data_IF_559215981904
#
_entry.id   IF_559215981904
#
_cell.length_a   1.000
_cell.length_b   1.000
_cell.length_c   1.000
_cell.angle_alpha   90.00
_cell.angle_beta   90.00
_cell.angle_gamma   90.00
#
_symmetry.space_group_name_H-M   'P 1'
#
loop_
_entity.id
_entity.type
_entity.pdbx_description
1 polymer ?
#
# COMPACT_ATOMS: atom_id res chain seq x y z
N UNK A 1 -31.90 -37.29 21.47
CA UNK A 1 -30.54 -36.79 20.60
C UNK A 1 -30.43 -35.56 19.73
N UNK A 2 -29.93 -34.53 19.58
CA UNK A 2 -30.13 -33.70 18.35
C UNK A 2 -29.80 -32.06 19.32
N UNK A 3 -28.14 -31.93 19.18
CA UNK A 3 -27.87 -30.73 19.48
C UNK A 3 -27.84 -29.51 18.83
N UNK A 4 -29.01 -28.80 19.11
CA UNK A 4 -29.11 -27.43 17.91
C UNK A 4 -28.05 -26.46 18.98
N UNK A 5 -26.96 -25.98 17.46
CA UNK A 5 -26.20 -25.20 17.75
C UNK A 5 -26.22 -24.06 18.24
N UNK A 6 -25.69 -23.74 18.79
CA UNK A 6 -25.39 -22.07 19.75
C UNK A 6 -25.92 -21.19 18.99
N UNK A 7 -26.54 -20.33 18.67
CA UNK A 7 -27.09 -19.32 17.64
C UNK A 7 -25.76 -18.58 18.21
N UNK A 8 -24.70 -18.17 17.33
CA UNK A 8 -23.59 -17.20 17.14
C UNK A 8 -24.17 -16.34 16.49
N UNK A 9 -25.17 -15.19 16.96
CA UNK A 9 -25.82 -13.80 16.51
C UNK A 9 -24.01 -13.08 15.76
N UNK A 10 -23.22 -13.60 14.80
CA UNK A 10 -22.49 -12.44 14.50
C UNK A 10 -23.61 -11.11 14.43
N UNK A 11 -22.67 -10.10 15.41
CA UNK A 11 -22.81 -8.48 15.43
C UNK A 11 -22.39 -8.92 13.72
N UNK A 12 -23.02 -8.48 13.09
CA UNK A 12 -22.47 -7.88 11.45
C UNK A 12 -22.49 -6.37 12.13
N UNK A 13 -21.15 -5.56 12.37
CA UNK A 13 -21.18 -4.09 12.38
C UNK A 13 -21.95 -3.62 11.34
N UNK A 14 -23.10 -3.25 11.16
CA UNK A 14 -23.53 -2.68 10.47
C UNK A 14 -23.41 -1.30 10.64
N UNK A 15 -22.54 -0.62 10.18
CA UNK A 15 -22.12 0.77 10.09
C UNK A 15 -22.84 1.35 8.69
N UNK A 16 -24.08 2.52 9.22
CA UNK A 16 -24.76 3.29 8.23
C UNK A 16 -24.11 3.81 7.71
N UNK A 17 -23.65 3.86 6.48
CA UNK A 17 -22.56 4.72 5.82
C UNK A 17 -22.32 4.60 4.32
N UNK A 18 -23.14 5.23 3.49
CA UNK A 18 -23.05 5.00 1.71
C UNK A 18 -21.84 4.85 1.30
N UNK A 19 -20.66 5.57 1.61
CA UNK A 19 -19.26 5.59 1.67
C UNK A 19 -18.27 4.51 2.25
N UNK A 20 -17.84 3.84 1.01
CA UNK A 20 -16.83 2.66 1.44
C UNK A 20 -15.47 3.64 1.72
N UNK A 21 -14.90 3.26 2.70
CA UNK A 21 -13.00 3.94 2.87
C UNK A 21 -12.54 2.46 2.92
N UNK A 22 -11.41 2.21 2.25
CA UNK A 22 -10.08 0.91 2.42
C UNK A 22 -9.26 1.74 3.08
N UNK A 23 -8.85 1.20 4.20
CA UNK A 23 -7.81 1.27 4.75
C UNK A 23 -6.35 0.50 4.54
N UNK A 24 -5.45 0.98 3.48
CA UNK A 24 -4.32 0.40 2.54
C UNK A 24 -3.00 0.69 3.93
N UNK A 25 -2.47 0.07 3.99
CA UNK A 25 -0.80 0.04 4.79
C UNK A 25 0.05 0.40 4.15
N UNK A 26 1.20 1.49 4.10
CA UNK A 26 2.28 1.66 3.65
C UNK A 26 3.77 0.96 3.01
N UNK A 27 3.01 -0.24 2.33
CA UNK A 27 3.86 -1.23 1.78
C UNK A 27 4.18 -0.93 -0.13
N UNK A 28 5.14 -1.18 -0.88
CA UNK A 28 5.77 -0.35 -1.57
C UNK A 28 4.40 -1.06 -2.81
N UNK A 29 4.20 -2.40 -2.70
CA UNK A 29 3.09 -2.97 -4.10
C UNK A 29 1.69 -1.76 -3.63
N UNK A 30 1.37 -1.64 -2.67
CA UNK A 30 0.41 -1.06 -2.40
C UNK A 30 0.32 0.75 -3.23
N UNK A 31 1.41 1.24 -3.47
CA UNK A 31 1.67 2.69 -3.69
C UNK A 31 2.25 2.60 -5.30
N UNK A 32 1.86 2.07 -6.42
CA UNK A 32 2.42 1.96 -7.45
C UNK A 32 1.64 3.54 -8.22
N UNK A 33 2.89 4.01 -8.85
CA UNK A 33 2.04 5.42 -9.08
C UNK A 33 1.32 5.56 -10.56
N UNK A 34 0.55 6.49 -11.08
CA UNK A 34 0.35 6.71 -12.37
C UNK A 34 1.30 6.62 -12.97
N UNK A 35 1.20 7.06 -14.54
CA UNK A 35 1.65 6.97 -15.83
C UNK A 35 2.34 8.51 -15.48
N UNK A 36 1.60 9.35 -15.24
CA UNK A 36 1.59 10.86 -15.24
C UNK A 36 1.98 10.91 -13.79
N UNK A 37 2.12 10.60 -12.26
CA UNK A 37 2.93 10.80 -11.50
C UNK A 37 4.35 10.33 -11.65
N UNK A 38 4.69 8.82 -12.42
CA UNK A 38 6.11 8.68 -12.34
C UNK A 38 7.20 9.56 -12.90
N UNK A 39 8.64 9.70 -11.76
CA UNK A 39 9.39 9.79 -12.33
C UNK A 39 10.66 9.28 -12.52
N UNK A 40 11.90 10.06 -12.91
CA UNK A 40 12.77 8.90 -13.47
C UNK A 40 13.53 8.15 -12.61
N UNK A 41 13.57 6.96 -12.32
CA UNK A 41 14.34 6.70 -11.68
C UNK A 41 15.95 6.65 -11.69
N UNK A 42 17.12 6.42 -10.67
CA UNK A 42 18.56 6.08 -11.01
C UNK A 42 18.91 4.88 -11.51
N UNK A 43 17.68 3.92 -11.73
CA UNK A 43 18.15 2.86 -12.90
C UNK A 43 18.13 2.98 -14.31
N UNK A 44 17.41 4.48 -14.47
CA UNK A 44 16.97 5.23 -16.41
C UNK A 44 18.68 5.32 -16.81
N UNK A 45 18.33 5.09 -18.04
CA UNK A 45 19.62 5.85 -18.65
C UNK A 45 19.37 7.32 -19.19
N UNK A 46 20.33 8.21 -19.73
CA UNK A 46 20.03 9.50 -19.39
C UNK A 46 19.35 9.70 -20.48
N UNK A 47 19.18 9.15 -21.50
CA UNK A 47 18.55 9.20 -22.85
C UNK A 47 16.46 9.32 -22.44
N UNK A 48 16.60 8.12 -21.44
CA UNK A 48 14.81 8.13 -20.87
C UNK A 48 14.69 9.67 -19.84
N UNK A 49 15.72 9.67 -19.30
CA UNK A 49 15.30 10.70 -18.57
C UNK A 49 15.19 12.40 -19.19
N UNK A 50 15.85 12.53 -20.15
CA UNK A 50 15.81 13.38 -21.47
C UNK A 50 14.75 13.73 -21.28
N UNK A 51 13.74 12.28 -22.24
CA UNK A 51 12.65 11.94 -22.64
C UNK A 51 11.38 12.84 -21.83
N UNK A 52 11.39 11.69 -20.24
CA UNK A 52 10.74 12.40 -19.76
C UNK A 52 10.47 14.16 -19.28
N UNK A 53 11.70 14.75 -19.39
CA UNK A 53 11.63 16.12 -19.33
C UNK A 53 10.98 16.64 -20.20
N UNK A 54 11.32 16.13 -21.78
CA UNK A 54 10.45 16.67 -23.16
C UNK A 54 8.97 16.28 -22.28
N UNK A 55 8.75 15.68 -22.10
CA UNK A 55 7.16 15.11 -22.12
C UNK A 55 6.70 15.98 -20.98
N UNK A 56 7.45 16.17 -19.89
CA UNK A 56 7.02 16.84 -18.65
C UNK A 56 7.50 18.26 -19.08
N UNK A 57 7.44 19.43 -20.71
CA UNK A 57 7.75 20.24 -21.05
C UNK A 57 9.06 21.12 -19.89
N UNK A 58 9.92 20.50 -19.68
CA UNK A 58 10.76 21.09 -18.50
C UNK A 58 12.39 21.27 -19.67
N UNK A 59 12.81 22.56 -20.03
CA UNK A 59 13.91 22.85 -20.30
C UNK A 59 15.39 22.35 -19.82
N UNK A 60 16.00 21.91 -20.79
CA UNK A 60 17.52 21.35 -19.51
C UNK A 60 18.62 21.25 -20.63
N UNK A 61 20.37 21.78 -20.56
CA UNK A 61 21.10 22.08 -21.12
C UNK A 61 21.55 20.52 -21.43
N UNK A 62 22.05 20.49 -22.56
CA UNK A 62 22.59 19.05 -23.20
C UNK A 62 23.79 18.78 -22.93
N UNK A 63 24.66 19.79 -22.24
CA UNK A 63 25.62 18.90 -21.22
C UNK A 63 25.26 18.29 -19.93
N UNK A 64 24.05 18.95 -19.32
CA UNK A 64 24.09 18.23 -17.99
C UNK A 64 24.62 16.86 -17.78
N UNK A 65 24.84 17.08 -16.26
CA UNK A 65 25.36 15.00 -16.39
C UNK A 65 23.47 14.63 -16.04
N UNK A 66 24.15 12.71 -15.98
CA UNK A 66 23.10 12.24 -15.74
C UNK A 66 22.06 12.97 -14.24
N UNK A 67 23.36 13.10 -13.35
CA UNK A 67 22.79 13.21 -11.95
C UNK A 67 21.94 14.85 -11.88
N UNK A 68 22.04 15.61 -12.47
CA UNK A 68 21.93 16.76 -13.15
C UNK A 68 20.21 16.94 -13.42
N UNK A 69 20.28 15.84 -14.58
CA UNK A 69 19.24 15.86 -15.08
C UNK A 69 18.00 14.94 -14.37
N UNK A 70 18.69 13.88 -13.23
CA UNK A 70 17.98 13.77 -11.97
C UNK A 70 17.20 14.27 -10.84
N UNK A 71 18.27 15.16 -10.84
CA UNK A 71 18.29 16.61 -9.41
C UNK A 71 16.95 17.56 -10.18
N UNK A 72 17.30 17.47 -11.73
CA UNK A 72 16.12 18.48 -11.90
C UNK A 72 14.65 18.06 -12.28
N UNK A 73 14.47 16.34 -12.49
CA UNK A 73 13.10 15.67 -12.91
C UNK A 73 12.49 16.49 -11.22
N UNK A 74 13.35 15.51 -10.57
CA UNK A 74 12.84 16.11 -9.27
C UNK A 74 12.41 17.09 -8.33
N UNK A 75 12.95 18.20 -8.79
CA UNK A 75 12.48 19.47 -8.93
C UNK A 75 10.72 19.74 -9.47
N UNK A 76 10.89 19.29 -10.38
CA UNK A 76 9.75 19.54 -11.18
C UNK A 76 8.67 17.95 -11.40
N UNK A 77 8.72 17.13 -10.17
CA UNK A 77 8.11 15.95 -9.92
C UNK A 77 6.49 16.51 -9.61
N UNK A 78 5.80 15.72 -10.05
CA UNK A 78 4.18 15.96 -9.96
C UNK A 78 3.63 15.61 -8.86
N UNK A 79 2.71 15.86 -8.10
CA UNK A 79 2.10 15.31 -7.50
C UNK A 79 1.82 13.90 -7.52
N UNK A 80 1.62 12.90 -6.33
CA UNK A 80 2.06 11.48 -6.27
C UNK A 80 0.37 11.14 -6.41
N UNK A 81 0.32 10.36 -7.88
CA UNK A 81 -1.11 9.76 -7.76
C UNK A 81 -0.94 7.94 -8.36
N UNK A 82 -2.11 7.62 -7.17
CA UNK A 82 -1.72 6.38 -7.37
C UNK A 82 -2.51 5.45 -7.88
N UNK A 83 -2.30 4.56 -8.97
CA UNK A 83 -3.39 3.50 -9.31
C UNK A 83 -4.34 3.24 -8.51
N UNK A 84 -4.60 3.15 -7.42
CA UNK A 84 -5.36 2.23 -6.51
C UNK A 84 -6.39 3.45 -6.17
N UNK A 85 -5.51 4.43 -6.19
CA UNK A 85 -6.55 5.48 -5.55
C UNK A 85 -7.22 6.06 -7.00
N UNK A 86 -7.30 6.25 -8.17
CA UNK A 86 -7.93 6.18 -9.21
C UNK A 86 -8.99 5.03 -9.51
N UNK A 87 -8.27 3.98 -9.51
CA UNK A 87 -9.55 2.95 -9.32
C UNK A 87 -10.28 2.75 -8.47
N UNK A 88 -10.20 3.13 -7.04
CA UNK A 88 -10.99 3.24 -6.22
C UNK A 88 -12.22 4.00 -6.15
N UNK A 89 -11.73 5.37 -7.02
CA UNK A 89 -12.57 6.87 -7.45
C UNK A 89 -13.73 6.50 -7.99
N UNK A 90 -13.31 5.92 -9.09
CA UNK A 90 -14.36 5.26 -9.92
C UNK A 90 -15.58 4.66 -9.71
N UNK A 91 -15.58 3.75 -8.45
CA UNK A 91 -16.65 3.39 -7.39
C UNK A 91 -17.09 4.20 -6.50
N UNK A 92 -16.57 5.56 -6.41
CA UNK A 92 -16.86 6.40 -4.96
C UNK A 92 -16.46 5.63 -3.66
N UNK A 93 -15.06 4.92 -4.09
CA UNK A 93 -14.61 4.25 -2.62
C UNK A 93 -13.31 5.54 -2.25
N UNK A 94 -12.75 5.62 -0.85
CA UNK A 94 -12.43 6.44 -0.43
C UNK A 94 -10.95 5.15 0.19
N UNK A 95 -9.95 6.06 0.26
CA UNK A 95 -8.69 5.11 0.37
C UNK A 95 -7.71 5.48 1.22
N UNK A 96 -7.78 5.35 2.56
CA UNK A 96 -7.32 6.05 3.60
C UNK A 96 -5.72 5.33 4.11
N UNK A 97 -4.74 5.60 3.45
CA UNK A 97 -3.43 5.44 3.61
C UNK A 97 -3.09 5.56 5.18
N UNK A 98 -2.38 4.38 6.03
CA UNK A 98 -1.79 4.71 7.29
C UNK A 98 -0.50 5.12 6.80
N UNK A 99 -0.09 6.21 8.30
CA UNK A 99 1.39 6.50 8.10
C UNK A 99 2.04 5.64 8.45
N UNK A 100 3.79 6.27 7.63
CA UNK A 100 4.77 5.03 7.62
C UNK A 100 5.23 4.58 9.69
N UNK A 101 5.72 3.66 9.49
CA UNK A 101 5.85 3.09 10.78
C UNK A 101 4.75 3.14 12.21
N UNK A 102 3.17 3.04 11.75
CA UNK A 102 2.36 3.30 12.86
C UNK A 102 1.35 1.86 12.63
N UNK A 103 2.04 0.81 12.77
CA UNK A 103 1.46 -0.43 12.75
C UNK A 103 0.19 -0.79 13.65
N UNK A 104 0.14 -0.03 14.69
CA UNK A 104 -0.67 -0.06 15.64
C UNK A 104 -2.29 0.85 15.20
N UNK A 105 -1.74 1.45 14.35
CA UNK A 105 -2.83 2.01 13.08
C UNK A 105 -3.79 0.82 12.12
N UNK A 106 -3.56 -0.45 12.04
CA UNK A 106 -3.67 -1.21 11.10
C UNK A 106 -4.17 -2.35 11.96
N UNK A 107 -5.35 -2.52 11.76
CA UNK A 107 -6.34 -3.85 12.72
C UNK A 107 -5.57 -4.82 12.74
N UNK A 108 -5.53 -5.02 11.22
CA UNK A 108 -4.76 -6.74 10.82
C UNK A 108 -4.11 -7.14 11.69
N UNK A 109 -2.78 -5.98 11.95
CA UNK A 109 -1.64 -5.95 13.01
C UNK A 109 -1.73 -6.62 14.12
N UNK A 110 -2.75 -6.13 14.63
CA UNK A 110 -3.42 -6.45 16.38
C UNK A 110 -3.87 -7.34 16.64
N UNK A 111 -5.19 -8.12 15.30
CA UNK A 111 -5.68 -9.30 15.54
C UNK A 111 -4.32 -10.57 14.82
N UNK A 112 -3.02 -10.34 14.46
CA UNK A 112 -2.51 -11.31 14.31
C UNK A 112 -1.70 -11.35 15.18
N UNK A 113 -1.42 -10.16 15.79
CA UNK A 113 -0.38 -10.00 17.20
C UNK A 113 -0.97 -10.86 17.92
N UNK A 114 -1.75 -10.58 18.44
CA UNK A 114 -2.99 -11.67 19.69
C UNK A 114 -3.09 -13.37 19.36
N UNK A 115 -3.09 -13.62 17.21
CA UNK A 115 -3.22 -15.07 17.21
C UNK A 115 -1.90 -15.75 17.11
N UNK A 116 -0.45 -14.93 16.93
CA UNK A 116 0.62 -15.05 17.03
C UNK A 116 0.64 -15.36 18.64
N UNK A 117 0.55 -14.88 19.26
CA UNK A 117 0.67 -14.62 20.76
C UNK A 117 0.12 -16.01 21.34
N UNK A 118 -1.33 -15.74 20.87
CA UNK A 118 -2.02 -17.40 21.60
C UNK A 118 -1.36 -18.72 21.03
N UNK A 119 -0.89 -18.55 19.68
CA UNK A 119 -0.35 -19.83 18.71
C UNK A 119 0.40 -20.09 19.63
N UNK A 120 1.69 -19.15 20.00
CA UNK A 120 3.13 -19.41 20.82
C UNK A 120 2.55 -20.15 22.24
N UNK A 121 1.85 -19.70 23.08
CA UNK A 121 1.74 -19.91 24.46
C UNK A 121 1.37 -21.39 24.29
N UNK A 122 0.55 -21.63 23.13
CA UNK A 122 0.02 -23.53 23.54
C UNK A 122 1.03 -24.02 22.71
N UNK A 123 1.95 -23.02 21.97
CA UNK A 123 3.11 -24.03 21.13
C UNK A 123 4.11 -24.62 22.02
N UNK A 124 3.96 -25.44 23.40
CA UNK A 124 4.99 -25.87 24.36
C UNK A 124 5.74 -26.73 24.07
N UNK A 125 5.94 -27.18 23.47
CA UNK A 125 6.58 -28.67 22.76
C UNK A 125 7.27 -28.70 21.43
N UNK A 126 7.43 -27.49 20.28
CA UNK A 126 8.01 -26.80 19.42
C UNK A 126 8.05 -27.98 18.75
N UNK A 127 7.53 -28.63 18.44
CA UNK A 127 7.63 -30.44 17.58
C UNK A 127 6.34 -29.93 16.34
N UNK A 128 7.24 -29.84 15.31
CA UNK A 128 6.36 -30.05 13.44
C UNK A 128 5.00 -31.05 13.68
N UNK A 129 5.09 -32.29 14.48
CA UNK A 129 4.16 -33.06 13.99
C UNK A 129 2.96 -32.39 15.32
N UNK A 130 3.18 -31.83 16.16
CA UNK A 130 2.23 -31.30 16.98
C UNK A 130 1.45 -30.21 16.29
N UNK A 131 1.60 -29.50 15.64
CA UNK A 131 0.85 -28.97 14.01
C UNK A 131 0.08 -29.84 13.15
N UNK A 132 -1.43 -29.93 13.44
CA UNK A 132 -2.86 -30.47 13.37
C UNK A 132 -2.55 -30.13 11.91
N UNK A 133 -3.39 -30.80 10.95
CA UNK A 133 -3.62 -30.72 9.74
C UNK A 133 -4.98 -29.94 9.44
#
# INVERSE_FOLDING_TARGET
MGHTLMNGSSKRVLGKKEKICIVVDTATWHSQLTHASNIPLRSWNKNQIRQWLIDHSVSFIDQYSKSELLELSYAYAPEKEYIVDETAKQFDIEIARLPVRHCILNPIEMCWGELKKSVRDQNTTFKLKDVEK
#
